data_IF_476206504135
#
_entry.id   IF_476206504135
#
_cell.length_a   1.000
_cell.length_b   1.000
_cell.length_c   1.000
_cell.angle_alpha   90.00
_cell.angle_beta   90.00
_cell.angle_gamma   90.00
#
_symmetry.space_group_name_H-M   'P 1'
#
loop_
_entity.id
_entity.type
_entity.pdbx_description
1 polymer ?
#
# COMPACT_ATOMS: atom_id res chain seq x y z
N UNK A 1 16.88 16.76 -4.12
CA UNK A 1 16.43 16.46 -2.96
C UNK A 1 15.49 17.02 -2.36
N UNK A 2 15.19 18.73 -2.23
CA UNK A 2 13.73 19.23 -2.07
C UNK A 2 12.60 19.11 -2.56
N UNK A 3 13.14 18.89 -4.10
CA UNK A 3 11.97 18.96 -4.78
C UNK A 3 11.36 17.46 -4.68
N UNK A 4 11.90 16.28 -4.14
CA UNK A 4 11.61 14.37 -4.25
C UNK A 4 10.90 14.81 -2.98
N UNK A 5 10.65 15.50 -1.97
CA UNK A 5 10.35 15.02 -0.79
C UNK A 5 8.81 15.86 -0.56
N UNK A 6 9.11 17.74 -1.32
CA UNK A 6 7.80 18.53 -1.65
C UNK A 6 7.00 17.45 -2.18
N UNK A 7 7.24 16.49 -3.69
CA UNK A 7 6.21 15.75 -4.43
C UNK A 7 5.86 14.88 -3.69
N UNK A 8 6.68 14.48 -2.70
CA UNK A 8 5.94 13.52 -1.85
C UNK A 8 5.01 13.94 -0.86
N UNK A 9 5.45 14.70 0.13
CA UNK A 9 4.40 14.91 0.25
C UNK A 9 3.34 16.15 0.68
N UNK A 10 3.15 16.60 -0.85
CA UNK A 10 1.87 16.91 -1.98
C UNK A 10 1.22 15.53 -2.30
N UNK A 11 1.99 14.80 -2.45
CA UNK A 11 1.28 13.34 -2.67
C UNK A 11 0.50 12.74 -1.70
N UNK A 12 1.04 12.13 -0.56
CA UNK A 12 0.83 11.62 1.18
C UNK A 12 -0.26 13.01 1.25
N UNK A 13 -0.84 14.01 0.90
CA UNK A 13 -1.26 14.91 1.43
C UNK A 13 -2.75 15.00 0.56
N UNK A 14 -2.42 14.44 -0.88
CA UNK A 14 -3.38 13.85 -1.42
C UNK A 14 -4.41 12.98 -1.35
N UNK A 15 -3.48 11.32 -0.89
CA UNK A 15 -4.16 10.69 -0.34
C UNK A 15 -4.88 11.38 0.66
N UNK A 16 -4.87 11.57 1.67
CA UNK A 16 -5.80 11.99 3.01
C UNK A 16 -6.82 12.83 2.58
N UNK A 17 -6.70 13.77 1.35
CA UNK A 17 -7.55 14.73 0.86
C UNK A 17 -8.62 13.92 0.29
N UNK A 18 -7.95 12.60 -0.37
CA UNK A 18 -9.52 11.63 -0.96
C UNK A 18 -10.07 10.60 -0.56
N UNK A 19 -10.91 10.10 -0.73
CA UNK A 19 -11.77 9.23 -0.06
C UNK A 19 -10.91 8.10 -0.70
N UNK A 20 -10.40 7.88 -1.78
CA UNK A 20 -9.72 6.71 -2.04
C UNK A 20 -9.04 5.93 -0.63
N UNK A 21 -8.07 7.17 -0.57
CA UNK A 21 -7.41 6.61 1.16
C UNK A 21 -7.70 5.51 2.03
N UNK A 22 -9.08 6.58 2.26
CA UNK A 22 -9.76 6.31 3.64
C UNK A 22 -10.17 4.75 3.22
N UNK A 23 -11.30 4.39 1.88
CA UNK A 23 -11.84 3.39 1.69
C UNK A 23 -10.56 2.28 1.55
N UNK A 24 -9.63 2.36 0.95
CA UNK A 24 -8.82 1.41 0.91
C UNK A 24 -7.95 0.87 2.37
N UNK A 25 -7.57 1.30 3.41
CA UNK A 25 -7.31 1.13 4.25
C UNK A 25 -8.40 0.57 5.37
N UNK A 26 -9.64 1.65 5.28
CA UNK A 26 -11.01 0.46 6.02
C UNK A 26 -10.97 -0.88 5.53
N UNK A 27 -10.83 -0.90 3.81
CA UNK A 27 -11.31 -2.56 3.57
C UNK A 27 -10.15 -3.49 4.15
N UNK A 28 -9.17 -3.09 3.62
CA UNK A 28 -7.91 -3.40 4.16
C UNK A 28 -7.38 -4.24 6.13
N UNK A 29 -8.43 -2.96 6.57
CA UNK A 29 -7.91 -3.16 8.02
C UNK A 29 -9.48 -3.63 8.39
N UNK A 30 -10.56 -3.82 8.04
CA UNK A 30 -11.69 -4.92 8.09
C UNK A 30 -11.64 -5.93 7.88
N UNK A 31 -11.02 -6.22 6.24
CA UNK A 31 -10.83 -7.94 5.83
C UNK A 31 -9.67 -8.44 6.75
N UNK A 32 -8.81 -7.73 7.01
CA UNK A 32 -7.39 -8.59 7.70
C UNK A 32 -7.84 -8.84 9.37
N UNK A 33 -8.67 -7.76 10.25
CA UNK A 33 -9.06 -8.06 11.25
C UNK A 33 -9.94 -9.38 11.25
N UNK A 34 -11.11 -9.07 10.56
CA UNK A 34 -12.48 -10.00 10.57
C UNK A 34 -11.52 -11.29 10.44
N UNK A 35 -10.97 -11.85 9.17
CA UNK A 35 -10.05 -13.11 8.85
C UNK A 35 -9.43 -13.63 10.55
N UNK A 36 -8.07 -12.55 10.64
CA UNK A 36 -7.85 -12.76 11.86
C UNK A 36 -8.74 -13.34 13.55
N UNK A 37 -9.58 -12.61 13.53
CA UNK A 37 -10.06 -12.86 14.53
C UNK A 37 -10.98 -14.13 14.51
N UNK A 38 -11.12 -14.33 13.07
CA UNK A 38 -12.27 -16.08 12.76
C UNK A 38 -11.39 -16.66 13.34
N UNK A 39 -10.11 -16.63 12.31
CA UNK A 39 -9.24 -17.84 12.36
C UNK A 39 -8.38 -17.81 14.09
N UNK A 40 -8.30 -17.55 15.04
CA UNK A 40 -7.48 -16.87 16.07
C UNK A 40 -8.96 -17.87 16.97
N UNK A 41 -10.69 -17.65 16.62
CA UNK A 41 -11.74 -18.17 17.38
C UNK A 41 -11.69 -19.39 17.17
N UNK A 42 -11.25 -19.89 15.92
CA UNK A 42 -11.62 -21.25 15.26
C UNK A 42 -10.47 -22.18 15.50
N UNK A 43 -9.43 -21.63 15.64
CA UNK A 43 -7.93 -22.68 15.80
C UNK A 43 -7.25 -22.83 16.91
N UNK A 44 -7.88 -21.87 17.96
CA UNK A 44 -7.28 -21.66 19.34
C UNK A 44 -5.99 -21.82 19.88
N UNK A 45 -5.06 -21.40 18.62
CA UNK A 45 -3.67 -20.82 18.49
C UNK A 45 -3.27 -19.21 18.08
N UNK A 46 -2.69 -18.49 19.20
CA UNK A 46 -2.45 -17.21 19.26
C UNK A 46 -1.12 -17.64 18.20
N UNK A 47 -1.13 -17.63 17.17
CA UNK A 47 0.13 -17.18 15.86
C UNK A 47 -0.07 -16.01 15.46
N UNK A 48 0.80 -15.04 15.19
CA UNK A 48 0.85 -14.16 14.53
C UNK A 48 1.50 -14.07 12.94
N UNK A 49 1.22 -15.29 12.69
CA UNK A 49 1.40 -15.71 11.30
C UNK A 49 0.26 -15.47 10.31
N UNK A 50 -0.96 -15.44 10.80
CA UNK A 50 -2.34 -15.43 9.98
C UNK A 50 -2.45 -13.92 9.65
N UNK A 51 -1.87 -12.82 10.56
CA UNK A 51 -2.08 -11.28 10.17
C UNK A 51 -1.23 -11.33 8.82
N UNK A 52 0.13 -11.96 8.73
CA UNK A 52 0.89 -11.65 7.86
C UNK A 52 0.37 -12.09 6.79
N UNK A 53 -0.16 -13.39 6.34
CA UNK A 53 -1.18 -13.93 5.46
C UNK A 53 -1.91 -12.91 4.80
N UNK A 54 -2.65 -12.45 5.75
CA UNK A 54 -4.24 -12.17 5.11
C UNK A 54 -4.16 -11.13 4.88
N UNK A 55 -2.64 -10.16 5.50
CA UNK A 55 -2.60 -8.92 4.96
C UNK A 55 -1.90 -8.67 3.54
N UNK A 56 -0.94 -10.13 3.57
CA UNK A 56 -0.38 -10.28 2.13
C UNK A 56 -1.16 -10.26 0.97
N UNK A 57 -2.31 -10.72 1.27
CA UNK A 57 -3.36 -11.81 0.49
C UNK A 57 -3.79 -9.62 0.51
N UNK A 58 -4.59 -9.33 1.20
CA UNK A 58 -5.21 -7.83 0.90
C UNK A 58 -4.55 -7.16 0.21
N UNK A 59 -3.36 -6.91 0.26
CA UNK A 59 -2.23 -6.50 -0.23
C UNK A 59 -2.17 -6.39 -1.63
N UNK A 60 -2.44 -7.36 -2.79
CA UNK A 60 -2.37 -7.76 -4.02
C UNK A 60 -3.92 -7.46 -4.72
N UNK A 61 -4.69 -6.84 -3.88
CA UNK A 61 -5.91 -5.88 -4.57
C UNK A 61 -5.37 -4.31 -4.24
N UNK A 62 -4.83 -3.97 -2.61
CA UNK A 62 -4.76 -2.96 -1.91
C UNK A 62 -3.48 -2.25 -3.00
N UNK A 63 -2.74 -2.85 -3.29
CA UNK A 63 -1.50 -2.06 -3.81
C UNK A 63 -1.83 -1.70 -5.49
N UNK A 64 -2.59 -2.13 -6.04
CA UNK A 64 -2.78 -1.85 -7.45
C UNK A 64 -4.28 -0.55 -7.20
N UNK A 65 -5.12 -0.65 -6.71
CA UNK A 65 -5.66 0.13 -6.16
C UNK A 65 -5.02 2.24 -5.30
N UNK A 66 -4.23 1.92 -4.96
CA UNK A 66 -3.01 2.82 -4.40
C UNK A 66 -2.05 3.40 -5.49
N UNK A 67 -1.85 2.42 -6.46
CA UNK A 67 -1.15 2.94 -7.04
C UNK A 67 -1.60 3.12 -8.75
N UNK A 68 -3.26 2.45 -9.21
CA UNK A 68 -3.29 3.42 -10.28
C UNK A 68 -3.51 4.24 -10.36
N UNK A 69 -3.58 5.52 -9.92
CA UNK A 69 -4.16 6.98 -9.96
C UNK A 69 -2.88 7.51 -10.33
N UNK A 70 -1.42 6.97 -9.93
CA UNK A 70 -0.57 8.13 -9.76
C UNK A 70 0.32 8.37 -11.24
N UNK A 71 0.07 6.96 -11.40
CA UNK A 71 1.16 8.49 -13.56
C UNK A 71 -0.41 8.02 -14.34
N UNK A 72 -1.53 7.55 -14.47
CA UNK A 72 -2.35 7.27 -15.05
C UNK A 72 -3.28 8.23 -15.39
N UNK A 73 -3.71 8.94 -14.13
CA UNK A 73 -4.62 9.96 -13.78
C UNK A 73 -3.88 11.32 -14.20
N UNK A 74 -2.78 11.71 -14.23
CA UNK A 74 -1.99 12.56 -14.52
C UNK A 74 -2.27 13.14 -16.09
N UNK A 75 -1.78 11.20 -16.58
CA UNK A 75 -1.93 11.46 -17.87
C UNK A 75 -3.46 11.66 -19.05
N UNK A 76 -4.03 10.64 -18.59
CA UNK A 76 -5.39 11.33 -18.96
C UNK A 76 -6.09 12.44 -18.21
N UNK A 77 -5.75 13.20 -17.41
CA UNK A 77 -5.97 14.54 -16.90
C UNK A 77 -5.15 15.87 -18.29
N UNK A 78 -4.14 15.54 -18.97
CA UNK A 78 -2.95 16.07 -19.54
C UNK A 78 -2.32 16.83 -18.87
N UNK A 79 -2.42 16.53 -17.40
CA UNK A 79 -1.56 17.72 -16.27
C UNK A 79 -0.12 16.93 -16.34
N UNK A 80 -0.06 15.68 -16.91
CA UNK A 80 1.50 15.02 -16.95
C UNK A 80 2.47 16.10 -17.92
N UNK A 81 1.94 16.81 -18.89
CA UNK A 81 2.49 17.75 -19.77
C UNK A 81 3.31 18.99 -19.14
N UNK A 82 2.22 19.04 -18.37
CA UNK A 82 2.72 20.49 -17.99
C UNK A 82 3.36 20.46 -16.38
N UNK A 83 3.50 19.20 -15.75
CA UNK A 83 4.53 18.77 -15.07
C UNK A 83 5.95 18.39 -15.72
N UNK A 84 5.87 18.14 -16.52
CA UNK A 84 7.75 17.75 -17.80
C UNK A 84 7.89 19.09 -18.26
N UNK A 85 6.85 20.00 -18.10
CA UNK A 85 7.52 21.40 -18.84
C UNK A 85 7.74 22.18 -17.43
N UNK A 86 8.00 21.85 -16.77
CA UNK A 86 8.73 22.07 -15.40
C UNK A 86 10.25 21.82 -15.39
N UNK A 87 11.19 22.55 -14.82
CA UNK A 87 12.28 22.30 -14.76
C UNK A 87 12.69 21.13 -13.33
N UNK A 88 11.97 20.19 -13.37
CA UNK A 88 12.22 18.93 -12.96
C UNK A 88 12.32 17.84 -13.35
N UNK A 89 13.16 16.97 -12.46
CA UNK A 89 13.54 15.50 -13.37
C UNK A 89 12.94 14.54 -13.47
N UNK A 90 12.26 14.04 -14.41
CA UNK A 90 11.47 12.88 -14.48
C UNK A 90 11.37 11.87 -13.21
N UNK A 91 12.69 11.80 -12.87
CA UNK A 91 12.99 10.50 -12.02
C UNK A 91 12.99 11.07 -10.68
N UNK A 92 12.64 12.31 -10.41
CA UNK A 92 12.47 13.77 -8.91
C UNK A 92 11.07 13.06 -8.89
N UNK A 93 10.30 13.07 -10.11
CA UNK A 93 8.54 12.99 -9.88
C UNK A 93 8.20 11.49 -9.80
N UNK A 94 8.97 10.56 -10.52
CA UNK A 94 8.67 8.88 -9.68
C UNK A 94 8.89 8.56 -8.69
N UNK A 95 10.07 8.91 -7.94
CA UNK A 95 10.74 8.76 -6.60
C UNK A 95 9.29 9.31 -5.48
N UNK A 96 9.23 10.93 -5.94
CA UNK A 96 8.53 11.77 -5.45
C UNK A 96 7.04 10.90 -4.92
N UNK A 97 6.49 10.91 -6.12
CA UNK A 97 5.34 9.69 -6.13
C UNK A 97 4.91 8.62 -5.54
N UNK A 98 5.92 7.92 -5.49
CA UNK A 98 6.54 6.09 -4.89
C UNK A 98 6.55 6.54 -3.55
N UNK A 99 7.46 7.53 -2.90
CA UNK A 99 7.42 7.48 -1.47
C UNK A 99 6.34 8.03 -1.04
N UNK A 100 5.78 8.90 -1.66
CA UNK A 100 4.27 9.13 -1.15
C UNK A 100 2.85 8.16 -1.36
N UNK A 101 3.27 7.53 -2.01
CA UNK A 101 2.40 5.65 -2.13
C UNK A 101 2.86 5.01 -0.84
N UNK A 102 4.12 4.82 -0.63
CA UNK A 102 4.73 4.24 0.57
C UNK A 102 4.53 4.46 1.62
N UNK A 103 4.61 6.08 1.70
CA UNK A 103 4.14 6.69 3.12
C UNK A 103 2.61 6.47 3.62
N UNK A 104 1.78 6.20 2.91
CA UNK A 104 0.19 5.61 2.95
C UNK A 104 0.37 4.28 3.49
N UNK A 105 1.08 3.65 2.48
CA UNK A 105 1.24 1.90 2.85
C UNK A 105 1.52 1.56 4.26
N UNK A 106 2.71 2.66 4.32
CA UNK A 106 3.67 2.49 6.25
C UNK A 106 2.29 2.80 6.78
N UNK A 107 1.48 3.87 6.54
CA UNK A 107 0.68 3.86 8.13
C UNK A 107 -0.52 3.04 7.83
N UNK A 108 -0.73 2.52 7.08
CA UNK A 108 -2.14 1.24 6.81
C UNK A 108 -1.26 -0.22 7.42
N UNK A 109 0.58 -0.53 7.60
CA UNK A 109 1.19 -1.12 8.12
C UNK A 109 1.30 -1.18 9.63
N UNK A 110 1.08 0.48 10.11
CA UNK A 110 1.24 0.65 11.09
C UNK A 110 0.00 0.43 11.87
N UNK A 111 -1.51 0.86 11.10
CA UNK A 111 -2.68 0.58 12.09
C UNK A 111 -2.83 -1.08 11.96
N UNK A 112 -2.26 -1.52 11.39
CA UNK A 112 -2.68 -3.15 11.73
C UNK A 112 -1.69 -3.89 13.25
N UNK A 113 -0.57 -2.99 13.50
CA UNK A 113 0.11 -3.12 15.04
C UNK A 113 -1.20 -3.55 15.60
N UNK A 114 -2.09 -2.77 15.83
CA UNK A 114 -3.59 -3.17 16.91
C UNK A 114 -3.71 -4.70 17.02
N UNK A 115 -3.53 -5.46 15.96
CA UNK A 115 -4.18 -6.86 16.26
C UNK A 115 -2.95 -7.86 16.95
N UNK A 116 -1.67 -7.61 16.71
CA UNK A 116 -0.82 -8.58 17.38
C UNK A 116 -0.91 -8.21 18.91
N UNK A 117 -1.10 -6.95 18.91
CA UNK A 117 -1.06 -6.14 20.49
C UNK A 117 -2.26 -6.38 20.92
N UNK A 118 -3.63 -7.07 20.50
CA UNK A 118 -4.74 -7.66 20.79
C UNK A 118 -4.38 -8.70 21.49
N UNK A 119 -3.65 -9.89 20.20
CA UNK A 119 -3.20 -11.19 20.53
C UNK A 119 -2.60 -11.63 21.55
N UNK A 120 -1.20 -10.70 21.91
CA UNK A 120 -0.70 -10.78 23.08
C UNK A 120 -1.22 -10.74 24.35
N UNK A 121 -2.22 -10.12 24.51
CA UNK A 121 -3.10 -10.25 25.74
C UNK A 121 -3.72 -11.39 25.96
N UNK A 122 -4.17 -12.07 25.08
CA UNK A 122 -4.45 -13.22 25.05
C UNK A 122 -3.96 -14.71 25.18
N UNK A 123 -2.68 -14.81 24.27
CA UNK A 123 -1.80 -15.46 24.03
C UNK A 123 -0.41 -15.20 24.08
N UNK A 124 0.73 -16.02 24.41
CA UNK A 124 1.89 -15.91 24.31
C UNK A 124 2.71 -15.88 23.10
N UNK A 125 2.81 -14.91 22.84
CA UNK A 125 3.30 -14.24 21.01
C UNK A 125 4.62 -13.95 21.26
N UNK A 126 5.32 -14.37 20.40
CA UNK A 126 6.89 -14.47 19.80
C UNK A 126 6.51 -13.46 19.45
N UNK A 127 7.20 -12.05 19.86
CA UNK A 127 7.93 -11.13 19.74
C UNK A 127 8.85 -10.70 18.70
N UNK A 128 9.46 -11.69 18.50
CA UNK A 128 10.64 -11.71 17.77
C UNK A 128 10.18 -12.47 15.64
N UNK A 129 9.04 -12.98 15.78
CA UNK A 129 8.27 -13.35 14.81
C UNK A 129 7.39 -12.38 14.05
N UNK A 130 6.37 -11.47 15.09
CA UNK A 130 6.19 -10.32 14.78
C UNK A 130 6.85 -9.35 14.59
N UNK A 131 8.46 -8.91 14.80
CA UNK A 131 9.08 -7.88 14.32
C UNK A 131 9.94 -8.25 12.73
N UNK A 132 9.85 -9.63 12.28
CA UNK A 132 10.42 -9.89 11.42
C UNK A 132 9.28 -10.57 10.20
N UNK A 133 8.24 -10.38 10.37
CA UNK A 133 6.86 -10.27 9.59
C UNK A 133 6.40 -8.89 9.77
N UNK A 134 6.40 -7.85 10.16
CA UNK A 134 6.38 -6.39 9.66
C UNK A 134 7.72 -6.06 8.73
N UNK A 135 8.47 -6.42 8.76
CA UNK A 135 9.77 -6.32 7.69
C UNK A 135 9.58 -6.63 6.88
N UNK A 136 9.14 -7.98 6.90
CA UNK A 136 8.95 -8.73 5.71
C UNK A 136 7.55 -8.11 4.54
N UNK A 137 6.55 -7.48 5.59
CA UNK A 137 5.40 -6.86 5.04
C UNK A 137 5.66 -5.33 4.38
N UNK A 138 6.59 -4.82 4.97
CA UNK A 138 7.61 -3.75 4.40
C UNK A 138 7.97 -3.91 3.10
N UNK A 139 8.71 -5.02 3.12
CA UNK A 139 9.76 -5.17 1.98
C UNK A 139 8.66 -5.48 0.72
N UNK A 140 7.69 -6.21 1.30
CA UNK A 140 6.68 -7.12 0.14
C UNK A 140 6.02 -5.93 -0.93
N UNK A 141 5.41 -5.03 0.08
CA UNK A 141 4.57 -3.48 -0.21
C UNK A 141 5.04 -3.02 -0.78
N UNK A 142 6.63 -2.72 -0.47
CA UNK A 142 7.40 -2.08 -1.39
C UNK A 142 7.64 -2.35 -2.84
N UNK A 143 7.67 -3.78 -3.14
CA UNK A 143 7.74 -4.05 -4.49
C UNK A 143 6.63 -4.23 -5.15
N UNK A 144 5.68 -4.37 -4.71
CA UNK A 144 4.14 -4.51 -4.47
C UNK A 144 3.54 -3.23 -5.17
N UNK A 145 4.36 -2.33 -4.54
CA UNK A 145 3.72 -0.66 -5.05
C UNK A 145 4.99 -0.11 -6.40
N UNK A 146 5.90 -0.61 -5.98
CA UNK A 146 6.97 -0.47 -7.60
C UNK A 146 6.36 -1.11 -8.91
N UNK A 147 6.10 -2.27 -8.80
CA UNK A 147 5.06 -3.12 -9.65
C UNK A 147 3.87 -2.47 -10.41
N UNK A 148 2.81 -1.57 -8.96
CA UNK A 148 1.92 -1.23 -9.65
C UNK A 148 2.15 0.43 -10.00
N UNK A 149 3.46 0.80 -9.50
CA UNK A 149 3.56 2.18 -10.62
C UNK A 149 4.13 2.07 -11.72
N UNK A 150 4.79 1.07 -12.00
CA UNK A 150 5.51 0.23 -13.43
C UNK A 150 4.20 0.03 -14.16
N UNK A 151 3.44 -0.52 -13.66
CA UNK A 151 2.07 -0.71 -14.14
C UNK A 151 1.05 0.62 -14.53
N UNK A 152 1.06 1.27 -13.58
CA UNK A 152 0.44 2.42 -13.62
C UNK A 152 0.91 3.34 -14.93
N UNK A 153 2.57 3.23 -15.05
CA UNK A 153 2.90 3.91 -16.26
C UNK A 153 3.09 3.47 -17.84
N UNK A 154 2.66 1.90 -17.71
CA UNK A 154 2.22 1.62 -19.21
C UNK A 154 0.64 1.81 -19.34
N UNK A 155 -0.26 1.91 -18.39
CA UNK A 155 -1.81 2.14 -18.70
C UNK A 155 -2.10 3.63 -19.09
N UNK A 156 -3.30 3.85 -19.56
CA UNK A 156 -3.34 4.76 -19.96
C UNK A 156 -4.82 5.60 -19.62
N UNK A 157 -5.39 4.66 -18.85
CA UNK A 157 -6.21 5.16 -17.16
C UNK A 157 -6.34 3.93 -16.31
N UNK A 158 -6.96 4.71 -15.27
CA UNK A 158 -6.62 4.16 -14.19
C UNK A 158 -6.98 2.46 -14.10
N UNK A 159 -8.27 2.39 -14.60
CA UNK A 159 -8.74 0.93 -14.43
C UNK A 159 -8.02 0.09 -15.25
N UNK A 160 -7.32 0.51 -16.15
CA UNK A 160 -6.28 -0.56 -17.04
C UNK A 160 -5.07 -0.62 -16.29
N UNK A 161 -4.46 0.08 -15.58
CA UNK A 161 -3.46 0.45 -14.48
C UNK A 161 -3.87 -0.67 -13.62
N UNK A 162 -5.14 -0.61 -12.95
CA UNK A 162 -5.66 -1.62 -12.10
C UNK A 162 -5.05 -2.91 -12.59
N UNK A 163 -6.18 -3.55 -13.72
CA UNK A 163 -5.73 -4.73 -14.13
C UNK A 163 -4.83 -5.19 -14.10
N UNK A 164 -4.02 -4.51 -14.74
CA UNK A 164 -2.36 -5.24 -15.46
C UNK A 164 -1.95 -5.58 -14.12
N UNK A 165 -1.68 -4.16 -13.28
CA UNK A 165 -0.82 -4.41 -11.49
C UNK A 165 -1.60 -5.97 -10.70
N UNK A 166 -3.22 -5.71 -10.91
CA UNK A 166 -3.50 -6.63 -10.47
C UNK A 166 -3.16 -8.54 -10.70
N UNK A 167 -3.14 -8.21 -12.14
CA UNK A 167 -2.73 -9.49 -12.65
C UNK A 167 -0.83 -10.47 -12.50
N UNK A 168 -0.35 -8.97 -12.71
CA UNK A 168 0.79 -9.18 -11.86
C UNK A 168 1.38 -9.42 -10.73
N UNK A 169 0.49 -9.35 -9.58
CA UNK A 169 0.64 -9.21 -8.41
C UNK A 169 0.43 -10.22 -8.03
N UNK A 170 -1.12 -11.20 -8.87
CA UNK A 170 -2.14 -12.31 -8.62
C UNK A 170 -1.34 -13.43 -9.28
N UNK A 171 -0.48 -13.47 -9.99
CA UNK A 171 0.13 -15.10 -10.39
C UNK A 171 1.79 -14.53 -10.77
#
# INVERSE_FOLDING_TARGET
MQNIMSIAGRQFRSYFNGPVAYITAALVLLFVGLLVWSTFFLSNKATASEVFTWFGIAMVFAAPALTMGLIAEERHSGTLELLLTMPVKESEVILGKYLGAFGLFVVVVALTIINPIAISTLGDLDWGTVFTGYLGLILQGASMLAIGMMASSLAENQLVAFFISFFFLAF
#
